data_IF_433033030185
#
_entry.id   IF_433033030185
#
_cell.length_a   1.000
_cell.length_b   1.000
_cell.length_c   1.000
_cell.angle_alpha   90.00
_cell.angle_beta   90.00
_cell.angle_gamma   90.00
#
_symmetry.space_group_name_H-M   'P 1'
#
loop_
_entity.id
_entity.type
_entity.pdbx_description
1 polymer ?
#
# COMPACT_ATOMS: atom_id res chain seq x y z
N UNK A 1 10.45 -34.51 6.43
CA UNK A 1 9.47 -35.52 6.87
C UNK A 1 8.21 -35.26 5.61
N UNK A 2 8.22 -35.21 4.25
CA UNK A 2 7.98 -34.82 2.94
C UNK A 2 6.53 -35.62 3.05
N UNK A 3 6.23 -36.67 3.39
CA UNK A 3 5.26 -36.95 3.50
C UNK A 3 4.09 -37.09 4.67
N UNK A 4 4.53 -36.34 5.41
CA UNK A 4 3.66 -36.36 6.88
C UNK A 4 2.61 -35.67 6.41
N UNK A 5 1.52 -36.50 6.23
CA UNK A 5 -0.47 -35.68 6.40
C UNK A 5 -1.15 -36.29 7.28
N UNK A 6 -0.80 -36.89 8.54
CA UNK A 6 -1.73 -37.59 9.35
C UNK A 6 -2.21 -36.07 9.84
N UNK A 7 -3.94 -36.59 10.43
CA UNK A 7 -4.97 -35.84 11.30
C UNK A 7 -4.12 -35.42 12.45
N UNK A 8 -4.32 -34.62 12.87
CA UNK A 8 -3.98 -33.31 13.95
C UNK A 8 -4.60 -32.60 14.21
N UNK A 9 -6.21 -32.01 13.98
CA UNK A 9 -7.26 -31.59 14.11
C UNK A 9 -7.50 -31.47 15.55
N UNK A 10 -7.17 -32.16 16.62
CA UNK A 10 -8.02 -32.75 18.01
C UNK A 10 -6.62 -32.42 18.98
N UNK A 11 -5.67 -31.59 18.24
CA UNK A 11 -4.35 -31.36 19.48
C UNK A 11 -4.83 -30.00 19.75
N UNK A 12 -4.57 -30.51 21.36
CA UNK A 12 -4.32 -28.98 22.33
C UNK A 12 -3.59 -28.90 21.88
N UNK A 13 -3.17 -26.87 21.24
CA UNK A 13 -2.01 -26.69 20.87
C UNK A 13 -2.17 -25.15 21.80
N UNK A 14 -2.87 -25.09 22.84
CA UNK A 14 -3.53 -24.05 23.85
C UNK A 14 -2.33 -23.03 24.48
N UNK A 15 -1.69 -24.15 24.99
CA UNK A 15 -0.18 -23.64 25.90
C UNK A 15 0.99 -23.73 24.80
N UNK A 16 0.73 -23.71 23.33
CA UNK A 16 2.04 -23.55 22.45
C UNK A 16 2.79 -22.00 22.51
N UNK A 17 3.73 -21.97 22.51
CA UNK A 17 4.11 -20.18 22.75
C UNK A 17 5.06 -20.44 21.36
N UNK A 18 5.92 -20.96 20.88
CA UNK A 18 6.55 -21.33 19.75
C UNK A 18 6.39 -22.50 18.57
N UNK A 19 5.78 -22.13 17.35
CA UNK A 19 5.54 -23.03 16.21
C UNK A 19 6.64 -23.40 15.33
N UNK A 20 7.64 -22.55 15.56
CA UNK A 20 8.47 -21.80 14.26
C UNK A 20 8.92 -23.51 13.37
N UNK A 21 9.11 -24.16 12.48
CA UNK A 21 9.43 -24.59 11.81
C UNK A 21 8.84 -26.40 11.91
N UNK A 22 7.12 -26.16 11.84
CA UNK A 22 6.73 -27.27 13.16
C UNK A 22 6.14 -28.12 12.09
N UNK A 23 5.89 -27.64 10.38
CA UNK A 23 5.65 -28.07 9.43
C UNK A 23 6.72 -27.65 8.28
N UNK A 24 7.82 -27.36 8.59
CA UNK A 24 9.13 -27.11 7.45
C UNK A 24 9.26 -28.41 6.35
N UNK A 25 8.79 -28.03 5.11
CA UNK A 25 9.48 -29.08 4.09
C UNK A 25 8.41 -30.29 4.32
N UNK A 26 7.46 -29.87 5.16
CA UNK A 26 6.39 -30.70 4.89
C UNK A 26 5.24 -30.93 3.37
N UNK A 27 5.87 -31.52 2.71
CA UNK A 27 5.67 -31.29 1.14
C UNK A 27 4.03 -31.92 1.25
N UNK A 28 3.82 -33.04 1.43
CA UNK A 28 2.28 -33.33 1.97
C UNK A 28 0.87 -32.82 2.56
N UNK A 29 1.60 -32.27 3.73
CA UNK A 29 1.00 -31.76 5.23
C UNK A 29 0.00 -30.98 3.86
N UNK A 30 -1.62 -31.33 4.29
CA UNK A 30 -2.54 -30.11 4.20
C UNK A 30 -3.44 -30.48 5.23
N UNK A 31 -3.45 -31.12 6.71
CA UNK A 31 -4.43 -31.31 7.44
C UNK A 31 -5.27 -29.83 8.10
N UNK A 32 -6.54 -30.41 8.39
CA UNK A 32 -7.15 -29.13 8.94
C UNK A 32 -6.92 -29.00 10.41
N UNK A 33 -6.36 -27.43 10.34
CA UNK A 33 -5.31 -27.10 11.52
C UNK A 33 -6.09 -25.54 11.81
N UNK A 34 -7.43 -25.09 11.26
CA UNK A 34 -8.21 -23.96 11.50
C UNK A 34 -8.51 -23.81 12.95
N UNK A 35 -9.03 -24.90 13.54
CA UNK A 35 -9.70 -24.95 15.09
C UNK A 35 -8.79 -24.76 16.16
N UNK A 36 -6.91 -24.40 15.93
CA UNK A 36 -6.11 -24.81 16.80
C UNK A 36 -6.14 -23.07 17.43
N UNK A 37 -6.20 -23.29 18.84
CA UNK A 37 -6.57 -22.23 19.88
C UNK A 37 -4.33 -21.92 19.58
N UNK A 38 -4.35 -20.43 18.60
CA UNK A 38 -3.05 -20.29 18.58
C UNK A 38 -2.17 -18.69 19.39
N UNK A 39 -3.52 -18.77 20.19
CA UNK A 39 -3.29 -17.07 21.06
C UNK A 39 -2.33 -16.95 22.05
N UNK A 40 -1.57 -18.12 22.14
CA UNK A 40 -0.10 -17.91 22.93
C UNK A 40 1.05 -17.95 22.29
N UNK A 41 0.74 -18.02 21.04
CA UNK A 41 1.59 -18.27 19.87
C UNK A 41 2.86 -16.80 19.59
N UNK A 42 3.86 -16.80 20.25
CA UNK A 42 4.73 -15.61 19.75
C UNK A 42 5.33 -15.86 18.45
N UNK A 43 5.66 -16.96 17.93
CA UNK A 43 6.87 -17.60 16.72
C UNK A 43 6.00 -18.21 15.88
N UNK A 44 6.04 -17.83 14.70
CA UNK A 44 5.42 -19.45 13.38
C UNK A 44 6.43 -18.90 12.28
N UNK A 45 7.89 -18.47 13.06
CA UNK A 45 8.97 -18.82 11.41
C UNK A 45 9.25 -19.56 10.98
N UNK A 46 8.80 -19.52 9.83
CA UNK A 46 9.17 -21.15 8.93
C UNK A 46 8.31 -22.44 8.83
N UNK A 47 7.09 -21.68 10.11
CA UNK A 47 6.30 -22.83 10.26
C UNK A 47 5.61 -23.99 8.61
N UNK A 48 5.35 -23.21 7.68
CA UNK A 48 5.00 -23.97 6.30
C UNK A 48 6.15 -24.03 5.11
N UNK A 49 7.17 -23.16 5.76
CA UNK A 49 8.21 -23.09 4.68
C UNK A 49 8.41 -24.54 3.68
N UNK A 50 8.39 -24.10 2.41
CA UNK A 50 8.10 -25.74 1.81
C UNK A 50 7.50 -26.38 1.50
N UNK A 51 6.01 -25.94 2.71
CA UNK A 51 4.81 -27.15 2.57
C UNK A 51 3.85 -27.09 1.27
N UNK A 52 4.33 -27.46 0.01
CA UNK A 52 4.31 -27.22 -0.74
C UNK A 52 2.65 -27.84 -1.74
N UNK A 53 1.90 -28.17 -0.59
CA UNK A 53 0.68 -28.95 -0.51
C UNK A 53 -0.38 -28.10 0.01
N UNK A 54 0.61 -27.59 1.12
CA UNK A 54 -0.22 -26.57 2.16
C UNK A 54 -1.37 -25.86 1.96
N UNK A 55 -2.90 -25.43 2.14
CA UNK A 55 -3.74 -24.58 1.90
C UNK A 55 -4.65 -24.97 2.55
N UNK A 56 -4.65 -25.32 3.94
CA UNK A 56 -6.15 -25.11 4.70
C UNK A 56 -5.81 -24.10 5.30
N UNK A 57 -7.61 -23.59 5.58
CA UNK A 57 -8.04 -22.55 5.99
C UNK A 57 -7.58 -22.05 7.53
N UNK A 58 -6.60 -21.17 7.96
CA UNK A 58 -5.95 -20.82 8.92
C UNK A 58 -6.29 -19.31 9.52
N UNK A 59 -7.51 -18.38 8.70
CA UNK A 59 -7.81 -16.85 8.82
C UNK A 59 -8.60 -17.00 10.20
N UNK A 60 -8.72 -17.57 10.54
CA UNK A 60 -9.52 -17.82 11.89
C UNK A 60 -8.22 -17.57 13.22
N UNK A 61 -7.35 -17.81 12.97
CA UNK A 61 -6.44 -17.76 13.76
C UNK A 61 -5.93 -16.69 14.33
N UNK A 62 -5.98 -16.16 16.33
CA UNK A 62 -5.61 -15.61 16.65
C UNK A 62 -4.26 -14.93 16.80
N UNK A 63 -3.53 -14.16 15.76
CA UNK A 63 -2.30 -13.97 15.64
C UNK A 63 -1.48 -12.69 16.64
N UNK A 64 -2.66 -12.49 17.55
CA UNK A 64 -2.18 -10.91 18.06
C UNK A 64 -0.75 -10.77 18.98
N UNK A 65 -0.45 -12.37 19.45
CA UNK A 65 0.92 -12.33 20.35
C UNK A 65 2.34 -12.65 19.58
N UNK A 66 1.85 -12.85 18.04
CA UNK A 66 2.74 -13.34 17.10
C UNK A 66 3.40 -12.09 16.91
N UNK A 67 5.07 -11.93 16.95
CA UNK A 67 6.46 -11.11 16.91
C UNK A 67 7.13 -11.88 15.43
N UNK A 68 7.25 -12.73 14.96
CA UNK A 68 8.11 -13.49 14.32
C UNK A 68 6.84 -14.28 13.10
N UNK A 69 6.81 -13.97 11.90
CA UNK A 69 6.74 -14.66 10.96
C UNK A 69 7.67 -14.72 9.76
N UNK A 70 8.21 -14.55 9.81
CA UNK A 70 9.58 -14.76 8.70
C UNK A 70 9.72 -16.38 7.75
N UNK A 71 9.65 -16.39 6.55
CA UNK A 71 10.10 -17.63 6.00
C UNK A 71 8.43 -18.33 5.87
N UNK A 72 7.32 -17.87 6.69
CA UNK A 72 6.18 -18.86 7.04
C UNK A 72 5.94 -19.64 6.10
N UNK A 73 5.27 -18.92 4.56
CA UNK A 73 4.86 -19.52 3.94
C UNK A 73 6.14 -19.98 2.72
N UNK A 74 7.28 -19.30 3.19
CA UNK A 74 8.57 -19.54 1.79
C UNK A 74 8.17 -20.88 0.87
N UNK A 75 7.98 -21.00 -0.13
CA UNK A 75 7.32 -22.08 -1.06
C UNK A 75 6.65 -23.05 -0.62
N UNK A 76 5.78 -22.57 -0.02
CA UNK A 76 4.48 -23.11 -0.10
C UNK A 76 3.41 -22.73 -1.11
N UNK A 77 3.59 -23.55 -2.14
CA UNK A 77 3.31 -23.08 -3.69
C UNK A 77 1.93 -23.26 -3.88
N UNK A 78 1.11 -24.17 -2.98
CA UNK A 78 -0.24 -24.41 -3.24
C UNK A 78 -1.09 -23.04 -2.21
N UNK A 79 -0.65 -21.95 -0.95
CA UNK A 79 -1.08 -21.68 -0.98
C UNK A 79 -1.92 -20.23 -1.43
N UNK A 80 -3.23 -20.38 -0.95
CA UNK A 80 -4.08 -18.99 -1.06
C UNK A 80 -5.12 -19.02 -0.35
N UNK A 81 -5.10 -18.93 0.87
CA UNK A 81 -6.17 -18.91 2.04
C UNK A 81 -6.11 -17.22 2.54
N UNK A 82 -7.72 -16.51 2.78
CA UNK A 82 -7.98 -15.43 3.52
C UNK A 82 -7.39 -15.30 4.80
N UNK A 83 -6.15 -14.32 4.92
CA UNK A 83 -5.19 -14.01 6.20
C UNK A 83 -5.74 -12.46 6.69
N UNK A 84 -7.18 -12.02 5.83
CA UNK A 84 -7.54 -10.64 6.22
C UNK A 84 -7.64 -10.29 7.66
N UNK A 85 -8.20 -11.39 8.58
CA UNK A 85 -8.81 -11.49 9.82
C UNK A 85 -7.23 -11.37 10.63
N UNK A 86 -6.26 -11.37 10.39
CA UNK A 86 -5.04 -11.81 11.13
C UNK A 86 -4.49 -10.42 11.90
N UNK A 87 -4.45 -10.57 13.03
CA UNK A 87 -3.72 -9.58 13.76
C UNK A 87 -1.91 -9.45 13.84
N UNK A 88 -1.42 -8.77 13.09
CA UNK A 88 -0.12 -8.55 12.62
C UNK A 88 0.61 -7.29 13.58
N UNK A 89 -0.19 -6.35 14.13
CA UNK A 89 0.11 -4.78 14.75
C UNK A 89 1.30 -5.57 15.84
N UNK A 90 1.49 -6.46 16.35
CA UNK A 90 2.88 -7.30 16.96
C UNK A 90 3.86 -7.57 15.67
N UNK A 91 3.93 -8.34 15.29
CA UNK A 91 4.83 -8.49 14.04
C UNK A 91 5.44 -7.56 13.43
N UNK A 92 6.87 -7.66 13.82
CA UNK A 92 8.74 -6.83 13.49
C UNK A 92 9.25 -7.79 12.28
N UNK A 93 8.96 -9.24 11.81
CA UNK A 93 9.79 -9.89 11.19
C UNK A 93 8.75 -10.70 10.03
N UNK A 94 8.86 -10.23 9.01
CA UNK A 94 8.04 -10.53 7.93
C UNK A 94 8.61 -10.98 6.45
N UNK A 95 9.92 -11.15 6.92
CA UNK A 95 10.97 -11.07 5.92
C UNK A 95 10.71 -12.54 5.38
N UNK A 96 10.79 -12.82 4.01
CA UNK A 96 10.42 -13.84 2.68
C UNK A 96 9.16 -14.92 3.16
N UNK A 97 8.36 -14.02 3.74
CA UNK A 97 7.23 -14.46 4.38
C UNK A 97 6.26 -15.01 3.56
N UNK A 98 5.79 -14.75 2.13
CA UNK A 98 5.27 -15.18 1.26
C UNK A 98 6.24 -15.46 -0.99
N UNK A 99 7.74 -15.42 -0.06
CA UNK A 99 8.58 -15.43 -0.68
C UNK A 99 8.09 -16.93 -1.64
N UNK A 100 8.16 -17.13 -3.11
CA UNK A 100 8.00 -18.41 -4.31
C UNK A 100 6.88 -18.89 -3.17
N UNK A 101 5.66 -18.26 -2.76
CA UNK A 101 4.38 -18.65 -2.66
C UNK A 101 3.44 -18.55 -3.82
N UNK A 102 3.35 -19.12 -4.96
CA UNK A 102 2.89 -18.92 -6.38
C UNK A 102 1.87 -18.73 -6.37
N UNK A 103 0.49 -19.29 -5.80
CA UNK A 103 -0.84 -19.02 -5.83
C UNK A 103 -0.91 -18.61 -5.41
N UNK A 104 -0.43 -17.44 -3.99
CA UNK A 104 -1.01 -16.59 -3.17
C UNK A 104 -1.52 -14.81 -3.83
N UNK A 105 -2.57 -14.59 -3.36
CA UNK A 105 -3.27 -13.38 -4.07
C UNK A 105 -4.59 -13.06 -3.54
N UNK A 106 -3.84 -13.34 -1.88
CA UNK A 106 -5.28 -12.67 -1.03
C UNK A 106 -4.96 -11.40 -0.53
N UNK A 107 -6.18 -10.52 -0.30
CA UNK A 107 -6.12 -9.31 0.19
C UNK A 107 -5.77 -9.35 1.65
N UNK A 108 -4.36 -8.45 1.86
CA UNK A 108 -3.55 -8.31 3.14
C UNK A 108 -3.18 -6.59 3.59
N UNK A 109 -4.29 -5.86 2.38
CA UNK A 109 -4.31 -4.32 2.31
C UNK A 109 -4.45 -3.74 3.77
N UNK A 110 -5.28 -4.17 4.76
CA UNK A 110 -5.59 -3.84 5.90
C UNK A 110 -5.01 -4.20 7.19
N UNK A 111 -3.44 -5.05 6.96
CA UNK A 111 -2.75 -5.24 8.08
C UNK A 111 -1.95 -4.23 8.28
N UNK A 112 -2.07 -4.06 9.80
CA UNK A 112 -1.52 -3.16 10.86
C UNK A 112 0.19 -3.04 10.39
N UNK A 113 0.82 -2.62 9.89
CA UNK A 113 2.73 -3.32 10.06
C UNK A 113 3.30 -2.07 10.58
N UNK A 114 2.88 -1.36 11.23
CA UNK A 114 3.41 -0.31 11.80
C UNK A 114 4.89 -0.73 12.93
N UNK A 115 4.66 -2.07 13.33
CA UNK A 115 6.09 -2.63 13.99
C UNK A 115 6.58 -3.75 13.22
N UNK A 116 6.28 -3.68 12.19
CA UNK A 116 7.35 -4.21 10.54
C UNK A 116 8.73 -3.75 10.79
N UNK A 117 9.88 -4.13 10.87
CA UNK A 117 11.29 -3.86 10.83
C UNK A 117 11.91 -4.09 9.55
N UNK A 118 11.79 -5.74 9.24
CA UNK A 118 12.36 -6.49 8.35
C UNK A 118 11.19 -6.97 7.32
N UNK A 119 11.14 -6.68 5.81
CA UNK A 119 10.34 -6.93 5.10
C UNK A 119 11.36 -7.65 3.88
N UNK A 120 12.30 -7.52 3.84
CA UNK A 120 12.99 -7.63 2.61
C UNK A 120 12.32 -9.03 2.07
N UNK A 121 12.30 -9.15 0.65
CA UNK A 121 12.19 -10.28 -0.24
C UNK A 121 10.50 -11.47 0.33
N UNK A 122 9.90 -10.06 1.13
CA UNK A 122 8.90 -10.88 1.41
C UNK A 122 7.81 -11.26 -0.04
N UNK A 123 7.68 -10.41 -0.70
CA UNK A 123 6.90 -11.31 -1.99
C UNK A 123 7.79 -11.65 -3.29
N UNK A 124 9.09 -11.76 -3.06
CA UNK A 124 9.94 -12.60 -4.32
C UNK A 124 9.19 -13.63 -4.68
N UNK A 125 9.09 -13.91 -6.37
CA UNK A 125 9.06 -14.52 -6.92
C UNK A 125 7.14 -15.27 -6.57
N UNK A 126 6.18 -14.25 -5.82
CA UNK A 126 5.23 -14.59 -5.56
C UNK A 126 4.18 -14.26 -6.64
N UNK A 127 4.40 -15.35 -7.66
CA UNK A 127 3.86 -15.05 -9.54
C UNK A 127 2.51 -14.57 -9.63
N UNK A 128 1.33 -15.09 -8.42
CA UNK A 128 0.40 -14.49 -8.37
C UNK A 128 -0.15 -13.40 -8.00
N UNK A 129 0.84 -13.06 -7.09
CA UNK A 129 0.45 -11.73 -5.97
C UNK A 129 0.01 -9.96 -6.78
N UNK A 130 -1.29 -9.85 -6.63
CA UNK A 130 -2.17 -9.14 -7.11
C UNK A 130 -2.90 -7.83 -6.53
N UNK A 131 -2.01 -7.46 -4.94
CA UNK A 131 -3.01 -6.50 -4.16
C UNK A 131 -2.45 -5.45 -4.31
N UNK A 132 -3.01 -4.62 -3.91
CA UNK A 132 -3.19 -3.16 -3.47
C UNK A 132 -2.38 -3.31 -1.81
N UNK A 133 -1.24 -2.93 -1.03
CA UNK A 133 -0.62 -2.58 0.26
C UNK A 133 -0.65 -1.17 0.17
N UNK A 134 -0.47 -0.55 -0.28
CA UNK A 134 -0.18 1.34 0.51
C UNK A 134 -0.52 1.97 1.18
N UNK A 135 -2.33 1.34 1.69
CA UNK A 135 -2.53 1.64 3.12
C UNK A 135 -1.62 0.84 4.88
N UNK A 136 -0.49 0.08 4.15
CA UNK A 136 0.79 -0.19 5.11
C UNK A 136 1.28 1.18 5.59
N UNK A 137 1.11 1.19 6.54
CA UNK A 137 2.03 1.87 7.44
C UNK A 137 3.69 1.39 8.03
N UNK A 138 4.29 1.59 6.74
CA UNK A 138 6.01 0.80 7.19
C UNK A 138 6.65 2.09 7.68
N UNK A 139 7.75 1.58 8.83
CA UNK A 139 8.85 2.88 8.88
C UNK A 139 9.76 2.91 7.82
N UNK A 140 9.98 4.48 7.95
CA UNK A 140 11.22 4.82 7.06
C UNK A 140 12.38 4.21 6.85
N UNK A 141 13.09 3.54 7.80
CA UNK A 141 14.30 2.94 8.11
C UNK A 141 14.00 1.60 8.48
N UNK A 142 12.62 0.80 7.57
CA UNK A 142 12.17 -0.72 7.35
C UNK A 142 13.25 -1.03 6.31
N UNK A 143 13.77 -2.59 6.78
CA UNK A 143 14.30 -3.56 5.64
C UNK A 143 12.88 -4.23 4.15
N UNK A 144 12.93 -3.18 3.18
CA UNK A 144 11.82 -3.80 1.56
C UNK A 144 12.74 -4.44 0.62
N UNK A 145 14.46 -4.28 1.16
CA UNK A 145 15.24 -4.53 -0.57
C UNK A 145 14.56 -6.14 -0.75
N UNK A 146 14.60 -5.56 -2.32
CA UNK A 146 13.87 -7.14 -2.82
C UNK A 146 12.33 -7.51 -2.87
N UNK A 147 11.55 -6.57 -1.93
CA UNK A 147 10.06 -7.33 -1.99
C UNK A 147 9.43 -7.88 -2.63
N UNK A 148 9.47 -7.05 -3.62
CA UNK A 148 8.70 -7.67 -5.25
C UNK A 148 9.83 -7.86 -6.21
N UNK A 149 10.65 -8.47 -5.78
CA UNK A 149 11.80 -9.33 -7.10
C UNK A 149 11.38 -10.26 -7.54
N UNK A 150 11.11 -10.06 -9.05
CA UNK A 150 9.99 -11.79 -10.02
C UNK A 150 8.56 -11.63 -9.36
N UNK A 151 7.97 -10.37 -8.93
CA UNK A 151 6.62 -10.69 -8.89
C UNK A 151 5.71 -9.93 -10.06
N UNK A 152 5.29 -10.59 -10.77
CA UNK A 152 5.27 -10.73 -12.47
C UNK A 152 3.68 -10.27 -12.65
N UNK A 153 2.83 -10.60 -11.53
CA UNK A 153 1.17 -10.14 -11.40
C UNK A 153 0.96 -8.70 -11.62
N UNK A 154 1.90 -8.07 -10.31
CA UNK A 154 1.55 -7.09 -9.65
C UNK A 154 1.42 -5.69 -10.86
N UNK A 155 0.25 -5.42 -10.81
CA UNK A 155 -0.08 -4.41 -11.90
C UNK A 155 0.79 -3.12 -11.51
N UNK A 156 0.93 -2.53 -13.04
CA UNK A 156 1.29 -0.99 -12.28
C UNK A 156 0.12 -0.31 -12.16
N UNK A 157 -1.00 -0.22 -11.79
CA UNK A 157 -1.57 0.94 -11.11
C UNK A 157 -1.42 -0.16 -9.34
N UNK A 158 -1.47 -1.12 -9.23
CA UNK A 158 -1.10 -1.46 -7.67
C UNK A 158 0.24 -1.15 -7.50
N UNK A 159 1.20 -1.09 -8.32
CA UNK A 159 2.79 -0.50 -8.39
C UNK A 159 3.00 1.12 -8.38
N UNK A 160 1.80 1.72 -8.91
CA UNK A 160 1.87 3.06 -8.63
C UNK A 160 0.88 3.49 -7.52
N UNK A 161 0.35 3.22 -6.44
CA UNK A 161 -0.18 3.00 -5.42
C UNK A 161 0.53 2.86 -4.21
N UNK A 162 1.52 1.67 -4.09
CA UNK A 162 2.33 1.16 -3.49
C UNK A 162 3.34 2.43 -3.76
N UNK A 163 4.12 2.47 -4.84
CA UNK A 163 4.88 3.95 -4.84
C UNK A 163 4.88 4.78 -4.13
N UNK A 164 3.63 5.65 -4.62
CA UNK A 164 3.08 6.55 -3.66
C UNK A 164 3.32 6.86 -1.73
N UNK A 165 3.11 5.51 -1.49
CA UNK A 165 3.16 5.64 -0.14
C UNK A 165 4.51 5.34 0.65
N UNK A 166 5.46 4.35 -0.23
CA UNK A 166 6.41 3.39 0.00
C UNK A 166 7.72 4.14 -0.90
N UNK A 167 7.45 5.45 -1.41
CA UNK A 167 8.69 6.18 -2.01
C UNK A 167 9.91 6.97 -0.93
N UNK A 168 8.96 6.97 0.16
CA UNK A 168 9.96 7.48 1.30
C UNK A 168 10.61 6.61 1.97
N UNK A 169 10.89 5.32 1.90
CA UNK A 169 11.39 4.20 2.63
C UNK A 169 12.97 4.20 2.20
N UNK A 170 13.62 4.21 2.92
CA UNK A 170 15.02 3.81 2.46
C UNK A 170 15.48 2.58 1.55
N UNK A 171 16.04 2.74 0.41
CA UNK A 171 16.26 1.72 -0.46
C UNK A 171 14.78 1.22 -1.27
N UNK A 172 13.78 2.20 -0.97
CA UNK A 172 12.58 1.80 -2.15
C UNK A 172 13.32 1.92 -3.65
N UNK A 173 12.76 0.89 -4.68
CA UNK A 173 12.95 0.92 -6.37
C UNK A 173 12.64 2.11 -6.84
N UNK A 174 13.26 3.14 -7.67
CA UNK A 174 12.64 4.19 -7.58
C UNK A 174 11.63 3.93 -9.14
N UNK A 175 12.15 3.08 -10.00
CA UNK A 175 11.84 2.74 -11.67
C UNK A 175 10.28 2.70 -11.14
N UNK A 176 9.28 2.76 -10.28
CA UNK A 176 7.84 2.39 -10.06
C UNK A 176 6.87 4.36 -9.87
N UNK A 177 8.08 4.99 -9.61
CA UNK A 177 7.21 6.35 -9.79
C UNK A 177 6.61 6.60 -11.51
N UNK A 178 6.95 5.64 -12.39
CA UNK A 178 6.76 5.73 -13.92
C UNK A 178 4.91 5.39 -13.88
N UNK A 179 4.73 4.60 -12.97
CA UNK A 179 3.26 4.08 -13.11
C UNK A 179 2.30 4.55 -11.86
N UNK A 180 2.44 5.99 -11.27
CA UNK A 180 2.43 6.55 -10.45
C UNK A 180 0.67 7.48 -11.05
N UNK A 181 -0.10 7.05 -11.03
CA UNK A 181 -1.68 7.86 -11.19
C UNK A 181 -2.17 8.66 -10.65
N UNK A 182 -2.16 9.58 -11.10
CA UNK A 182 -3.61 10.97 -10.28
C UNK A 182 -4.98 10.76 -10.53
N UNK A 183 -5.80 11.61 -10.15
CA UNK A 183 -7.43 11.59 -10.25
C UNK A 183 -6.93 12.89 -11.17
N UNK A 184 -7.86 12.74 -12.20
CA UNK A 184 -7.69 13.72 -13.60
C UNK A 184 -8.46 15.15 -12.46
N UNK A 185 -7.90 16.32 -12.63
CA UNK A 185 -8.70 17.40 -12.45
C UNK A 185 -9.33 17.87 -13.56
N UNK A 186 -10.99 18.01 -12.85
CA UNK A 186 -12.09 18.51 -13.87
C UNK A 186 -12.57 19.51 -12.94
N UNK A 187 -13.59 20.51 -13.78
CA UNK A 187 -14.47 21.28 -13.27
C UNK A 187 -15.41 20.91 -12.20
N UNK A 188 -15.86 19.46 -12.26
CA UNK A 188 -16.11 18.47 -11.14
C UNK A 188 -15.63 18.35 -9.88
N UNK A 189 -14.29 18.68 -9.97
CA UNK A 189 -13.40 17.96 -8.76
C UNK A 189 -12.21 19.37 -8.39
N UNK A 190 -12.37 20.13 -9.28
CA UNK A 190 -11.29 21.18 -8.40
C UNK A 190 -11.42 21.96 -7.61
N UNK A 191 -12.55 22.58 -7.46
CA UNK A 191 -12.89 23.40 -6.19
C UNK A 191 -12.38 22.20 -4.76
N UNK A 192 -13.06 21.07 -4.92
CA UNK A 192 -12.54 20.03 -4.01
C UNK A 192 -11.12 19.58 -3.59
N UNK A 193 -10.74 19.57 -4.60
CA UNK A 193 -8.99 19.36 -5.05
C UNK A 193 -8.11 20.55 -3.83
N UNK A 194 -9.03 21.70 -4.14
CA UNK A 194 -8.13 22.60 -3.96
C UNK A 194 -8.35 22.99 -2.33
N UNK A 195 -9.42 22.69 -1.85
CA UNK A 195 -10.22 22.52 -0.30
C UNK A 195 -9.40 21.71 0.34
N UNK A 196 -8.98 20.71 -0.03
CA UNK A 196 -8.36 19.59 0.38
C UNK A 196 -6.73 19.58 0.07
N UNK A 197 -6.55 20.72 -0.66
CA UNK A 197 -4.78 21.17 -0.57
C UNK A 197 -4.47 21.54 1.14
N UNK A 198 -5.57 22.90 1.29
CA UNK A 198 -5.37 23.60 2.35
C UNK A 198 -6.24 22.59 3.58
N UNK A 199 -6.72 21.57 3.67
CA UNK A 199 -7.35 20.58 5.13
C UNK A 199 -6.32 19.83 5.65
N UNK A 200 -5.66 19.41 3.72
CA UNK A 200 -5.00 17.93 4.52
C UNK A 200 -4.29 17.79 2.94
N UNK A 201 -2.82 18.59 2.68
CA UNK A 201 -2.04 18.82 1.90
C UNK A 201 -1.69 17.33 1.41
N UNK A 202 -0.97 16.55 2.28
CA UNK A 202 -0.50 14.74 2.34
C UNK A 202 -1.57 14.16 1.38
N UNK A 203 -3.19 14.08 1.73
CA UNK A 203 -4.00 13.59 1.21
C UNK A 203 -4.62 14.14 -0.40
N UNK A 204 -4.25 15.18 -0.58
CA UNK A 204 -4.45 15.86 -1.60
C UNK A 204 -3.01 15.43 -2.78
N UNK A 205 -2.27 15.44 -1.97
CA UNK A 205 -0.68 15.37 -2.89
C UNK A 205 -1.14 13.67 -3.37
N UNK A 206 -1.31 12.94 -2.43
CA UNK A 206 -1.71 11.47 -2.62
C UNK A 206 -2.71 11.10 -3.87
N UNK A 207 -3.76 12.13 -3.84
CA UNK A 207 -5.06 12.11 -5.03
C UNK A 207 -4.53 12.74 -6.43
N UNK A 208 -4.58 14.15 -5.81
CA UNK A 208 -4.37 14.79 -7.39
C UNK A 208 -2.90 15.35 -7.57
N UNK A 209 -1.80 14.49 -7.34
CA UNK A 209 -0.54 15.07 -7.18
C UNK A 209 -0.08 16.80 -6.41
N UNK A 210 1.04 17.02 -6.45
CA UNK A 210 1.45 18.17 -5.77
C UNK A 210 0.36 19.61 -6.64
N UNK A 211 0.24 20.35 -5.96
CA UNK A 211 -1.03 21.78 -6.88
C UNK A 211 -0.39 21.68 -7.82
N UNK A 212 1.11 22.44 -7.79
CA UNK A 212 2.25 23.29 -8.62
C UNK A 212 1.61 21.94 -10.30
N UNK A 213 1.67 20.51 -9.91
CA UNK A 213 1.77 19.99 -11.18
C UNK A 213 0.74 19.27 -11.45
N UNK A 214 -0.55 20.04 -11.28
CA UNK A 214 -1.93 19.20 -11.77
C UNK A 214 -2.22 19.98 -13.25
N UNK A 215 -2.88 19.14 -13.97
CA UNK A 215 -3.55 19.07 -15.18
C UNK A 215 -4.93 20.02 -14.94
N UNK A 216 -4.53 20.99 -15.37
CA UNK A 216 -5.39 21.63 -15.51
C UNK A 216 -6.69 22.16 -16.65
N UNK A 217 -6.21 21.31 -18.25
CA UNK A 217 -6.24 21.64 -19.13
C UNK A 217 -7.85 21.65 -19.15
N UNK A 218 -8.70 20.35 -18.28
CA UNK A 218 -10.06 20.60 -18.38
C UNK A 218 -11.03 20.97 -17.15
N UNK A 219 -10.42 22.25 -16.77
CA UNK A 219 -10.84 23.13 -15.89
C UNK A 219 -11.20 24.31 -16.82
N UNK A 220 -12.59 24.82 -16.69
CA UNK A 220 -13.12 25.76 -17.58
C UNK A 220 -13.71 27.09 -16.16
N UNK A 221 -14.39 26.50 -15.01
CA UNK A 221 -14.04 27.52 -13.91
C UNK A 221 -13.20 27.12 -12.72
N UNK A 222 -12.10 28.42 -12.79
CA UNK A 222 -11.44 28.72 -11.47
C UNK A 222 -11.74 29.86 -10.38
N UNK A 223 -13.12 30.09 -10.98
CA UNK A 223 -13.82 31.00 -9.49
C UNK A 223 -13.20 30.64 -8.27
N UNK A 224 -13.49 31.65 -7.38
CA UNK A 224 -12.69 31.19 -5.64
C UNK A 224 -11.85 30.69 -5.39
N UNK A 225 -10.89 30.11 -6.65
CA UNK A 225 -10.07 28.76 -6.39
C UNK A 225 -9.32 29.54 -4.66
N UNK A 226 -8.85 30.48 -4.92
CA UNK A 226 -7.95 30.69 -3.52
C UNK A 226 -8.22 32.03 -2.73
N UNK A 227 -9.56 32.67 -2.71
CA UNK A 227 -10.66 33.35 -1.59
C UNK A 227 -10.03 32.62 -0.41
N UNK A 228 -9.95 34.09 -0.01
CA UNK A 228 -9.46 34.04 1.12
C UNK A 228 -8.24 33.00 1.85
N UNK A 229 -7.24 32.50 1.22
CA UNK A 229 -6.05 31.50 1.44
C UNK A 229 -5.34 32.25 1.71
N UNK A 230 -4.68 33.79 2.63
CA UNK A 230 -3.82 34.78 2.76
C UNK A 230 -2.54 33.96 2.52
N UNK A 231 -2.26 32.59 3.33
CA UNK A 231 -1.13 31.98 3.50
C UNK A 231 -0.39 31.21 2.00
N UNK A 232 -1.24 31.09 0.64
CA UNK A 232 -0.96 30.47 -0.30
C UNK A 232 0.07 31.11 -1.19
N UNK A 233 1.14 30.44 -1.67
CA UNK A 233 1.89 30.99 -2.45
C UNK A 233 2.73 29.93 -2.59
N UNK A 234 2.16 28.93 -3.60
CA UNK A 234 2.75 27.49 -4.59
C UNK A 234 2.88 28.35 -5.59
N UNK A 235 3.65 27.40 -6.69
CA UNK A 235 4.38 27.57 -7.72
C UNK A 235 3.19 27.02 -8.72
N UNK A 236 2.33 28.21 -9.54
CA UNK A 236 0.62 27.42 -10.07
C UNK A 236 1.24 27.78 -11.39
N UNK A 237 2.42 28.46 -12.05
CA UNK A 237 2.76 28.80 -13.38
C UNK A 237 3.00 27.85 -14.30
N UNK A 238 3.02 26.51 -13.79
CA UNK A 238 2.88 25.48 -14.87
C UNK A 238 1.21 24.79 -15.66
N UNK A 239 0.68 26.18 -14.46
CA UNK A 239 -1.26 24.97 -15.15
C UNK A 239 -1.08 25.61 -16.51
N UNK A 240 -2.23 24.95 -16.90
CA UNK A 240 -2.92 24.79 -18.29
C UNK A 240 -4.19 25.97 -17.88
N UNK A 241 -4.46 26.96 -18.41
CA UNK A 241 -5.60 27.65 -18.19
C UNK A 241 -6.47 28.17 -19.82
N UNK A 242 -5.85 27.81 -20.34
CA UNK A 242 -6.37 27.98 -21.95
C UNK A 242 -7.57 27.94 -22.06
N UNK A 243 -8.46 26.67 -21.28
CA UNK A 243 -9.77 26.58 -21.43
C UNK A 243 -10.89 27.27 -20.08
N UNK A 244 -9.83 28.26 -19.67
CA UNK A 244 -10.92 28.97 -18.49
C UNK A 244 -11.36 29.75 -19.16
N UNK A 245 -12.64 29.69 -18.33
CA UNK A 245 -13.62 31.12 -18.54
C UNK A 245 -13.89 31.53 -17.68
N UNK A 246 -14.47 31.17 -16.38
CA UNK A 246 -14.36 32.03 -15.56
C UNK A 246 -13.19 31.95 -14.17
N UNK A 247 -12.22 33.07 -13.81
CA UNK A 247 -11.21 33.26 -12.87
C UNK A 247 -11.75 34.71 -11.74
N UNK A 248 -12.88 34.87 -11.64
CA UNK A 248 -13.58 35.60 -11.09
C UNK A 248 -13.88 35.49 -9.04
N UNK A 249 -12.83 36.35 -8.65
CA UNK A 249 -12.52 36.37 -7.51
C UNK A 249 -11.21 35.04 -6.90
N UNK A 250 -10.36 34.44 -7.98
CA UNK A 250 -9.59 33.59 -7.74
C UNK A 250 -8.48 33.49 -6.79
N UNK A 251 -8.18 34.77 -6.57
CA UNK A 251 -6.99 35.30 -5.68
C UNK A 251 -7.59 36.59 -4.35
N UNK A 252 -8.76 36.91 -4.76
CA UNK A 252 -9.47 37.25 -3.73
C UNK A 252 -9.12 37.23 -2.13
N UNK A 253 -8.72 38.32 -1.35
CA UNK A 253 -7.61 38.44 -0.31
C UNK A 253 -6.21 37.42 -0.10
N UNK A 254 -5.54 36.51 -1.08
CA UNK A 254 -4.93 35.67 -1.23
C UNK A 254 -3.35 36.77 -0.77
N UNK A 255 -3.29 37.04 0.25
CA UNK A 255 -2.27 38.30 0.55
C UNK A 255 -0.71 37.98 0.66
N UNK A 256 -0.34 36.26 0.30
CA UNK A 256 0.97 36.08 0.00
C UNK A 256 1.07 35.46 -1.36
N UNK A 257 0.11 35.49 -2.04
CA UNK A 257 0.73 34.97 -3.19
C UNK A 257 1.46 36.24 -4.57
N UNK A 258 2.43 35.68 -4.73
CA UNK A 258 3.52 36.47 -5.53
C UNK A 258 4.38 35.85 -6.64
N UNK A 259 3.86 34.31 -7.06
CA UNK A 259 4.39 33.84 -8.17
C UNK A 259 4.32 34.02 -9.51
N UNK A 260 4.87 34.27 -10.54
CA UNK A 260 5.36 34.99 -11.47
C UNK A 260 3.78 33.75 -12.29
N UNK A 261 2.85 34.09 -13.01
CA UNK A 261 1.70 33.54 -13.91
C UNK A 261 1.56 34.58 -15.25
N UNK A 262 2.87 35.19 -15.76
CA UNK A 262 2.46 35.95 -16.83
C UNK A 262 2.35 35.49 -18.03
N UNK A 263 2.70 34.54 -17.99
CA UNK A 263 2.75 33.48 -19.33
C UNK A 263 1.37 32.63 -19.66
N UNK A 264 0.47 33.13 -18.48
CA UNK A 264 -1.30 32.10 -18.56
C UNK A 264 -1.72 32.19 -20.08
N UNK A 265 -2.32 31.51 -20.83
CA UNK A 265 -3.43 31.99 -21.71
C UNK A 265 -4.27 32.39 -21.23
N UNK A 266 -4.91 33.73 -21.03
CA UNK A 266 -6.23 33.82 -20.20
C UNK A 266 -7.30 34.59 -21.78
N UNK A 267 -7.10 33.91 -23.15
CA UNK A 267 -7.64 34.29 -24.19
C UNK A 267 -9.10 34.07 -24.10
N UNK A 268 -9.43 33.30 -23.41
CA UNK A 268 -10.90 32.23 -22.97
C UNK A 268 -11.69 33.00 -21.89
N UNK A 269 -10.77 33.72 -21.25
CA UNK A 269 -11.33 34.27 -19.89
C UNK A 269 -12.55 35.44 -20.00
N UNK A 270 -14.01 35.52 -19.59
CA UNK A 270 -14.68 35.87 -19.93
C UNK A 270 -15.27 36.58 -18.41
N UNK A 271 -14.23 36.35 -17.31
CA UNK A 271 -14.81 37.33 -15.99
C UNK A 271 -13.43 37.30 -15.56
N UNK A 272 -13.02 38.05 -14.63
CA UNK A 272 -11.91 38.48 -13.63
C UNK A 272 -12.18 39.39 -12.57
N UNK A 273 -13.52 39.23 -12.10
CA UNK A 273 -13.55 41.04 -11.33
C UNK A 273 -13.39 40.24 -9.58
#
# INVERSE_FOLDING_TARGET
>A
RATFNEDISGWDVSNVTNMSHMFNRASSFNQSIGDWNVSSVMSMGYMFRDATSFNSPIGNWNTSSVTNMSLMFEGATSFNQALNDWNISSVSMLNYMFSETTSFNQDIGDWNTSSATLLNYMFKNALSFNQDISDWNIAANASVTGMFDDTPSLSNLNKGQIHKTFSSITNWPNEWSIFVTYEPITDANFQDAVNLWFSDEANATFTYGHIRDWNTSAVTDMSNAFDSRSNFNEDISGWDVSSVENMSMMFKEASSFNKDIGNWDVSSVLSMY
#
